data_IF_380274315835
#
_entry.id   IF_380274315835
#
_cell.length_a   1.000
_cell.length_b   1.000
_cell.length_c   1.000
_cell.angle_alpha   90.00
_cell.angle_beta   90.00
_cell.angle_gamma   90.00
#
_symmetry.space_group_name_H-M   'P 1'
#
loop_
_entity.id
_entity.type
_entity.pdbx_description
1 polymer ?
#
# COMPACT_ATOMS: atom_id res chain seq x y z
N UNK A 1 14.18 -34.13 36.18
CA UNK A 1 14.64 -33.34 34.80
C UNK A 1 13.46 -33.09 33.95
N UNK A 2 13.00 -34.10 33.78
CA UNK A 2 11.70 -34.12 32.78
C UNK A 2 10.84 -32.79 32.51
N UNK A 3 9.91 -32.13 33.96
CA UNK A 3 9.47 -31.46 34.33
C UNK A 3 10.08 -29.40 33.99
N UNK A 4 11.22 -29.82 34.27
CA UNK A 4 12.28 -28.23 33.56
C UNK A 4 12.38 -27.99 32.55
N UNK A 5 12.53 -29.44 31.45
CA UNK A 5 12.54 -29.57 30.18
C UNK A 5 11.46 -28.97 29.16
N UNK A 6 9.96 -29.20 30.04
CA UNK A 6 8.61 -29.07 29.56
C UNK A 6 8.19 -27.40 29.54
N UNK A 7 9.07 -26.70 31.21
CA UNK A 7 8.35 -25.48 31.55
C UNK A 7 9.49 -24.31 30.43
N UNK A 8 11.11 -24.69 30.08
CA UNK A 8 11.85 -24.40 28.71
C UNK A 8 11.24 -24.12 27.69
N UNK A 9 10.57 -25.15 26.99
CA UNK A 9 9.96 -25.02 25.79
C UNK A 9 8.63 -24.53 26.06
N UNK A 10 7.44 -24.09 26.89
CA UNK A 10 6.92 -23.34 27.31
C UNK A 10 7.33 -21.70 27.32
N UNK A 11 8.38 -21.66 27.78
CA UNK A 11 8.81 -20.31 27.99
C UNK A 11 9.39 -19.99 25.98
N UNK A 12 9.74 -20.34 25.44
CA UNK A 12 10.01 -20.44 24.09
C UNK A 12 8.93 -20.11 23.13
N UNK A 13 7.77 -20.28 23.46
CA UNK A 13 6.53 -19.19 22.70
C UNK A 13 6.64 -17.72 22.46
N UNK A 14 7.93 -17.75 21.54
CA UNK A 14 8.26 -16.08 20.85
C UNK A 14 7.01 -15.59 20.14
N UNK A 15 5.98 -15.43 20.90
CA UNK A 15 5.10 -14.60 19.87
C UNK A 15 5.66 -13.53 19.30
N UNK A 16 5.99 -13.95 17.69
CA UNK A 16 5.50 -13.04 16.43
C UNK A 16 4.44 -12.34 16.10
N UNK A 17 4.91 -10.84 16.84
CA UNK A 17 4.30 -9.81 16.26
C UNK A 17 4.69 -9.63 15.41
N UNK A 18 3.76 -9.96 14.30
CA UNK A 18 4.01 -9.59 12.92
C UNK A 18 2.77 -8.53 12.58
N UNK A 19 3.08 -7.14 12.50
CA UNK A 19 2.56 -6.22 11.79
C UNK A 19 1.16 -6.35 10.73
N UNK A 20 0.31 -6.49 11.01
CA UNK A 20 -0.59 -7.21 10.36
C UNK A 20 -1.39 -5.50 9.86
N UNK A 21 -1.57 -5.15 8.44
CA UNK A 21 -2.46 -3.73 7.95
C UNK A 21 -3.34 -4.62 6.86
N UNK A 22 -4.35 -3.89 6.71
CA UNK A 22 -5.61 -4.58 5.85
C UNK A 22 -6.01 -3.21 5.29
N UNK A 23 -6.49 -3.34 4.35
CA UNK A 23 -6.60 -2.33 3.43
C UNK A 23 -9.22 -2.32 4.35
N UNK A 24 -9.32 -1.08 4.43
CA UNK A 24 -10.51 -1.28 5.16
C UNK A 24 -11.52 -0.39 3.63
N UNK A 25 -11.00 0.41 3.41
CA UNK A 25 -11.86 1.24 1.94
C UNK A 25 -10.66 2.14 0.87
N UNK A 26 -10.99 2.06 -0.17
CA UNK A 26 -10.43 2.51 -1.07
C UNK A 26 -11.51 3.58 -2.06
N UNK A 27 -11.02 5.11 -1.97
CA UNK A 27 -12.15 5.71 -2.53
C UNK A 27 -11.45 7.02 -3.58
N UNK A 28 -11.67 7.32 -4.66
CA UNK A 28 -11.57 7.92 -5.34
C UNK A 28 -12.48 9.33 -5.29
N UNK A 29 -11.83 10.57 -4.40
CA UNK A 29 -12.55 11.55 -4.58
C UNK A 29 -12.81 12.88 -5.67
N UNK A 30 -12.15 12.92 -6.41
CA UNK A 30 -11.70 14.05 -7.24
C UNK A 30 -10.79 13.25 -8.47
N UNK A 31 -10.71 14.29 -9.60
CA UNK A 31 -9.50 13.74 -10.60
C UNK A 31 -10.04 13.08 -12.21
N UNK A 32 -11.58 12.33 -11.70
CA UNK A 32 -12.10 11.63 -12.46
C UNK A 32 -11.83 11.80 -14.13
N UNK A 33 -11.27 12.77 -14.37
CA UNK A 33 -10.90 12.94 -15.76
C UNK A 33 -9.66 12.46 -15.89
N UNK A 34 -8.38 12.60 -15.57
CA UNK A 34 -7.23 12.35 -15.15
C UNK A 34 -7.13 10.73 -15.12
N UNK A 35 -7.71 9.72 -13.71
CA UNK A 35 -7.96 8.60 -14.32
C UNK A 35 -8.82 8.26 -13.66
N UNK A 36 -9.55 7.25 -14.12
CA UNK A 36 -10.98 6.65 -13.28
C UNK A 36 -10.68 5.15 -13.05
N UNK A 37 -11.00 4.86 -10.98
CA UNK A 37 -10.62 4.02 -10.53
C UNK A 37 -12.00 2.99 -10.16
N UNK A 38 -11.76 1.56 -10.69
CA UNK A 38 -12.94 0.75 -10.25
C UNK A 38 -12.25 -0.14 -8.78
N UNK A 39 -11.06 0.64 -8.57
CA UNK A 39 -10.46 -0.30 -7.29
C UNK A 39 -11.90 -0.20 -6.51
N UNK A 40 -11.75 -1.83 -5.62
CA UNK A 40 -12.31 -2.42 -4.21
C UNK A 40 -11.77 -3.26 -3.50
N UNK A 41 -12.34 -2.42 -2.40
CA UNK A 41 -11.75 -3.45 -0.83
C UNK A 41 -12.49 -4.62 -1.12
N UNK A 42 -11.99 -6.00 -1.02
CA UNK A 42 -12.75 -6.99 -0.31
C UNK A 42 -11.84 -7.93 0.46
N UNK A 43 -12.75 -8.72 1.02
CA UNK A 43 -12.26 -10.51 1.85
C UNK A 43 -12.11 -11.04 0.65
N UNK A 44 -11.46 -11.36 0.68
CA UNK A 44 -10.38 -12.79 -0.60
C UNK A 44 -10.84 -14.13 0.18
N UNK A 45 -10.37 -14.37 1.35
CA UNK A 45 -10.80 -15.44 2.35
C UNK A 45 -11.08 -15.29 3.84
N UNK A 46 -11.01 -16.49 4.63
CA UNK A 46 -11.00 -15.47 5.99
C UNK A 46 -10.08 -15.18 6.71
N UNK A 47 -9.04 -14.19 6.06
CA UNK A 47 -7.86 -14.06 7.07
C UNK A 47 -7.25 -12.79 6.03
N UNK A 48 -8.15 -12.70 4.88
CA UNK A 48 -7.05 -12.03 4.00
C UNK A 48 -8.09 -11.00 3.26
N UNK A 49 -7.68 -9.63 3.67
CA UNK A 49 -8.54 -8.53 2.45
C UNK A 49 -7.39 -8.06 1.57
N UNK A 50 -8.12 -7.83 0.22
CA UNK A 50 -7.08 -7.68 -0.85
C UNK A 50 -8.13 -6.46 -1.21
N UNK A 51 -6.87 -5.55 -2.09
CA UNK A 51 -7.69 -4.64 -3.36
C UNK A 51 -7.83 -5.40 -4.24
N UNK A 52 -9.01 -5.08 -5.60
CA UNK A 52 -8.70 -5.60 -6.93
C UNK A 52 -9.74 -4.85 -7.79
N UNK A 53 -9.46 -4.96 -8.87
CA UNK A 53 -10.25 -3.80 -10.09
C UNK A 53 -8.51 -2.78 -10.95
N UNK A 54 -9.72 -1.85 -11.36
CA UNK A 54 -8.66 -1.50 -12.70
C UNK A 54 -8.61 0.44 -12.18
N UNK A 55 -7.18 0.78 -13.24
CA UNK A 55 -7.30 1.75 -12.50
C UNK A 55 -7.00 2.29 -14.15
N UNK A 56 -8.18 3.27 -15.33
CA UNK A 56 -8.14 3.71 -16.01
C UNK A 56 -7.28 5.05 -16.19
N UNK A 57 -6.51 4.96 -16.62
CA UNK A 57 -5.38 6.51 -16.97
C UNK A 57 -5.86 6.98 -18.67
N UNK A 58 -6.76 8.04 -18.50
CA UNK A 58 -7.29 8.63 -19.25
C UNK A 58 -6.56 10.01 -20.62
N UNK A 59 -5.35 10.31 -19.70
CA UNK A 59 -4.52 11.36 -19.93
C UNK A 59 -2.94 10.66 -19.83
N UNK A 60 -2.29 11.51 -20.67
CA UNK A 60 -0.87 11.16 -20.54
C UNK A 60 -0.90 11.85 -19.26
N UNK A 61 0.62 11.14 -18.15
CA UNK A 61 1.12 11.71 -17.47
C UNK A 61 2.57 12.29 -17.61
N UNK A 62 3.08 13.30 -17.56
CA UNK A 62 4.09 13.93 -17.78
C UNK A 62 4.92 15.06 -16.38
N UNK A 63 6.30 14.73 -16.45
CA UNK A 63 6.65 16.08 -15.33
C UNK A 63 6.06 17.13 -14.99
N UNK A 64 4.77 17.89 -15.74
CA UNK A 64 4.04 18.60 -15.48
C UNK A 64 2.89 18.13 -13.86
N UNK A 65 3.04 16.89 -13.95
CA UNK A 65 1.95 16.15 -12.75
C UNK A 65 2.71 16.32 -11.63
N UNK A 66 2.12 16.72 -10.94
CA UNK A 66 2.95 16.46 -9.30
C UNK A 66 2.29 15.46 -8.43
N UNK A 67 2.71 14.45 -7.61
CA UNK A 67 2.31 13.73 -6.91
C UNK A 67 2.81 14.03 -5.44
N UNK A 68 1.66 13.97 -4.44
CA UNK A 68 1.99 14.43 -3.14
C UNK A 68 0.87 13.21 -2.29
N UNK A 69 1.63 12.56 -1.03
CA UNK A 69 0.81 11.96 -0.15
C UNK A 69 0.87 12.56 1.41
N UNK A 70 -0.41 12.45 2.02
CA UNK A 70 -0.69 13.01 3.39
C UNK A 70 -1.06 11.96 3.57
N UNK A 71 -0.44 11.53 5.06
CA UNK A 71 -0.57 10.41 6.31
C UNK A 71 -1.47 10.67 7.58
N UNK A 72 -2.49 9.91 7.78
CA UNK A 72 -3.48 10.25 9.06
C UNK A 72 -3.67 9.43 9.83
N UNK A 73 -3.31 9.16 11.00
CA UNK A 73 -3.15 8.44 12.22
C UNK A 73 -4.16 8.28 13.04
N UNK A 74 -5.09 7.53 13.55
CA UNK A 74 -5.88 7.35 14.22
C UNK A 74 -5.55 5.83 15.41
N UNK A 75 -4.57 6.42 16.77
CA UNK A 75 -4.40 5.55 17.49
C UNK A 75 -5.93 4.39 17.91
N UNK A 76 -7.05 4.60 18.12
CA UNK A 76 -8.20 4.50 18.65
C UNK A 76 -9.12 4.08 17.19
N UNK A 77 -8.95 3.88 16.28
CA UNK A 77 -9.75 3.90 15.08
C UNK A 77 -11.04 3.97 15.09
N UNK A 78 -11.11 5.43 15.74
CA UNK A 78 -12.24 6.55 15.78
C UNK A 78 -11.76 7.60 14.51
N UNK A 79 -12.87 8.09 14.46
CA UNK A 79 -12.90 9.24 13.41
C UNK A 79 -12.01 10.17 13.78
N UNK A 80 -11.50 10.16 14.53
CA UNK A 80 -10.14 11.58 14.81
C UNK A 80 -8.85 11.14 14.54
N UNK A 81 -8.29 11.56 13.29
CA UNK A 81 -6.92 11.28 12.81
C UNK A 81 -5.91 12.62 13.10
N UNK A 82 -5.18 11.90 13.62
CA UNK A 82 -3.82 13.35 13.84
C UNK A 82 -2.78 13.01 12.14
N UNK A 83 -2.49 14.11 11.46
CA UNK A 83 -1.64 14.07 10.52
C UNK A 83 -0.01 13.75 10.76
N UNK A 84 0.06 12.70 10.35
CA UNK A 84 1.74 11.54 10.47
C UNK A 84 2.16 12.27 9.66
N UNK A 85 3.50 12.76 9.75
CA UNK A 85 4.33 13.39 8.95
C UNK A 85 4.96 12.16 8.30
N UNK A 86 4.41 11.22 7.33
CA UNK A 86 5.45 10.39 6.92
C UNK A 86 6.52 10.81 5.75
N UNK A 87 7.53 10.47 5.50
CA UNK A 87 8.84 10.93 4.98
C UNK A 87 8.54 10.65 3.05
N UNK A 88 7.35 10.81 2.66
CA UNK A 88 7.34 10.65 1.20
C UNK A 88 7.53 12.10 0.30
N UNK A 89 7.94 12.45 -0.59
CA UNK A 89 8.77 13.48 -1.27
C UNK A 89 7.69 13.75 -2.05
N UNK A 90 7.11 15.08 -2.19
CA UNK A 90 6.26 15.33 -3.40
C UNK A 90 7.30 16.05 -4.34
N UNK A 91 6.74 15.30 -5.59
CA UNK A 91 7.51 15.07 -6.59
C UNK A 91 7.13 14.77 -7.93
N UNK A 92 7.18 15.29 -8.94
CA UNK A 92 6.85 14.59 -10.15
C UNK A 92 6.49 13.07 -10.58
N UNK A 93 5.24 12.79 -11.30
CA UNK A 93 5.21 11.94 -11.48
C UNK A 93 6.13 11.03 -12.03
N UNK A 94 6.75 11.11 -12.89
CA UNK A 94 8.02 10.43 -13.44
C UNK A 94 9.11 10.22 -12.47
N UNK A 95 9.35 11.16 -11.68
CA UNK A 95 10.28 10.56 -10.26
C UNK A 95 9.55 9.86 -9.38
N UNK A 96 8.25 10.18 -9.26
CA UNK A 96 8.14 9.21 -8.21
C UNK A 96 7.98 7.97 -8.99
N UNK A 97 7.54 7.36 -9.95
CA UNK A 97 7.16 6.04 -10.47
C UNK A 97 8.76 5.64 -10.70
N UNK A 98 9.75 6.42 -10.74
CA UNK A 98 11.38 5.89 -10.43
C UNK A 98 11.40 5.43 -9.05
N UNK A 99 11.19 6.19 -8.08
CA UNK A 99 11.32 5.70 -6.81
C UNK A 99 10.91 4.88 -6.58
N UNK A 100 9.28 4.23 -7.50
CA UNK A 100 8.71 3.97 -6.47
C UNK A 100 8.96 2.24 -6.95
N UNK A 101 9.88 1.98 -7.98
CA UNK A 101 9.96 1.22 -8.56
C UNK A 101 11.38 0.10 -7.87
N UNK A 102 12.41 1.85 -7.39
CA UNK A 102 13.83 1.69 -6.75
C UNK A 102 13.16 0.82 -5.29
N UNK A 103 12.18 1.86 -4.88
CA UNK A 103 12.10 1.13 -3.59
C UNK A 103 11.10 -0.06 -3.03
N UNK A 104 10.14 -0.20 -3.98
CA UNK A 104 8.55 -0.83 -4.11
C UNK A 104 8.46 -2.10 -5.27
N UNK A 105 9.48 -1.91 -6.01
CA UNK A 105 8.97 -2.41 -7.27
C UNK A 105 8.78 -4.47 -6.75
N UNK A 106 9.71 -4.94 -5.50
CA UNK A 106 8.96 -6.46 -5.62
C UNK A 106 7.77 -6.36 -4.73
N UNK A 107 6.86 -5.49 -4.23
CA UNK A 107 5.67 -5.26 -3.90
C UNK A 107 5.10 -4.75 -5.34
N UNK A 108 5.16 -5.04 -6.50
CA UNK A 108 4.96 -5.03 -7.95
C UNK A 108 3.88 -5.77 -8.29
N UNK A 109 3.85 -7.18 -7.62
CA UNK A 109 3.54 -8.67 -8.02
C UNK A 109 1.83 -8.14 -7.76
N UNK A 110 0.73 -8.86 -8.97
CA UNK A 110 -0.31 -8.57 -8.90
C UNK A 110 -0.70 -7.31 -9.63
N UNK A 111 -0.06 -6.57 -9.78
CA UNK A 111 -0.27 -5.63 -10.66
C UNK A 111 0.12 -5.35 -11.81
N UNK A 112 -0.76 -5.56 -13.48
CA UNK A 112 -0.42 -5.94 -14.49
C UNK A 112 -0.55 -4.42 -15.53
N UNK A 113 0.46 -4.46 -16.11
CA UNK A 113 0.32 -3.03 -17.51
C UNK A 113 1.11 -1.64 -16.49
N UNK A 114 1.64 -1.81 -15.46
CA UNK A 114 1.95 -1.05 -14.67
C UNK A 114 3.23 -0.19 -16.02
N UNK A 115 3.11 0.93 -15.93
CA UNK A 115 4.07 1.72 -16.67
C UNK A 115 5.90 1.36 -16.86
N UNK A 116 6.40 0.99 -17.47
CA UNK A 116 7.81 0.37 -17.43
C UNK A 116 9.13 0.98 -16.52
N UNK A 117 9.76 0.68 -15.66
CA UNK A 117 10.83 1.57 -15.13
C UNK A 117 11.48 2.54 -16.39
N UNK A 118 11.48 3.78 -16.02
CA UNK A 118 11.76 4.75 -17.10
C UNK A 118 11.21 5.33 -18.01
N UNK A 119 9.53 4.54 -18.04
CA UNK A 119 8.87 5.33 -18.96
C UNK A 119 7.97 6.52 -18.27
N UNK A 120 8.44 7.57 -18.91
CA UNK A 120 8.01 8.83 -19.17
C UNK A 120 7.91 9.49 -20.37
N UNK A 121 6.98 9.97 -20.98
CA UNK A 121 5.70 10.02 -20.31
C UNK A 121 4.59 8.89 -20.65
N UNK A 122 3.88 9.22 -19.63
CA UNK A 122 3.20 7.58 -19.13
C UNK A 122 2.07 7.64 -19.96
N UNK A 123 1.97 6.93 -20.88
CA UNK A 123 0.74 7.19 -21.96
C UNK A 123 -0.39 6.59 -21.21
N UNK A 124 -1.29 6.69 -21.78
CA UNK A 124 -3.39 6.32 -21.36
C UNK A 124 -3.16 4.80 -21.41
N UNK A 125 -3.42 4.18 -20.63
CA UNK A 125 -3.92 3.00 -20.48
C UNK A 125 -4.73 2.10 -19.17
N UNK A 126 -5.15 0.69 -19.38
CA UNK A 126 -5.51 0.29 -18.35
C UNK A 126 -4.58 -0.51 -17.28
N UNK A 127 -4.10 -0.43 -15.94
CA UNK A 127 -3.61 -0.87 -14.67
C UNK A 127 -4.44 -1.85 -14.39
N UNK A 128 -4.28 -3.07 -14.10
CA UNK A 128 -5.21 -3.79 -13.45
C UNK A 128 -4.11 -4.72 -12.31
N UNK A 129 -5.12 -4.60 -11.19
CA UNK A 129 -4.87 -4.68 -9.78
C UNK A 129 -5.68 -6.25 -9.37
N UNK A 130 -5.13 -7.18 -9.09
CA UNK A 130 -5.80 -8.79 -9.07
C UNK A 130 -5.45 -9.14 -7.85
N UNK A 131 -6.86 -9.16 -6.66
CA UNK A 131 -6.30 -9.12 -5.30
C UNK A 131 -5.11 -9.11 -4.63
N UNK A 132 -4.60 -7.79 -4.80
CA UNK A 132 -3.77 -7.68 -3.86
C UNK A 132 -3.19 -7.28 -2.58
N UNK A 133 -3.11 -7.98 -1.42
CA UNK A 133 -2.70 -7.61 -0.23
C UNK A 133 -1.76 -6.21 -0.40
N UNK A 134 -2.39 -5.80 0.54
CA UNK A 134 -1.40 -4.97 2.11
C UNK A 134 -0.15 -5.43 2.13
N UNK A 135 1.44 -4.75 1.57
CA UNK A 135 2.55 -5.37 2.09
C UNK A 135 2.81 -4.77 3.00
N UNK A 136 2.56 -5.50 4.11
CA UNK A 136 2.74 -4.81 5.61
C UNK A 136 4.09 -4.93 5.72
N UNK A 137 5.05 -5.47 4.88
CA UNK A 137 6.76 -5.34 5.34
C UNK A 137 7.06 -3.56 4.71
N UNK A 138 6.42 -2.96 3.50
CA UNK A 138 6.54 -1.68 3.02
C UNK A 138 6.26 -0.81 3.92
N UNK A 139 5.75 -1.23 5.44
CA UNK A 139 5.43 0.31 6.19
C UNK A 139 6.53 -0.02 6.93
N UNK A 140 7.52 1.38 7.49
CA UNK A 140 8.47 1.70 8.02
C UNK A 140 8.06 1.16 9.63
N UNK A 141 8.92 -0.12 10.45
CA UNK A 141 8.76 -0.44 11.83
C UNK A 141 8.38 0.75 12.91
N UNK A 142 8.48 1.66 12.44
CA UNK A 142 8.62 3.42 13.48
C UNK A 142 6.84 3.64 13.60
N UNK A 143 6.37 3.26 12.47
CA UNK A 143 4.69 3.61 12.25
C UNK A 143 4.21 2.93 13.91
N UNK A 144 3.70 3.72 14.33
CA UNK A 144 2.58 3.15 15.45
C UNK A 144 1.48 2.72 15.25
N UNK A 145 1.38 1.77 16.22
CA UNK A 145 0.10 0.47 16.42
C UNK A 145 -0.74 1.08 16.20
N UNK A 146 -1.57 1.18 16.00
CA UNK A 146 -3.69 1.66 15.56
C UNK A 146 -4.52 0.61 15.48
N UNK A 147 -5.63 0.90 15.52
CA UNK A 147 -6.55 0.22 15.18
C UNK A 147 -6.88 0.08 13.98
#
# INVERSE_FOLDING_TARGET
MLIGLFSLLLSVSVTLQVMQIDFERFEQLSGYDIYNSSLRVRKYNRTAVVINGTIELMVPLNESVMVSSDFFHSRLGNQQFNHYPAKFPTQNVCEFLQRFYEDYSEYCEHVVNLPRKGECPIAPRIIYVHNKPFPAKAVPPFFPTGL
#
